data_IF_207463169001
#
_entry.id   IF_207463169001
#
_cell.length_a   1.000
_cell.length_b   1.000
_cell.length_c   1.000
_cell.angle_alpha   90.00
_cell.angle_beta   90.00
_cell.angle_gamma   90.00
#
_symmetry.space_group_name_H-M   'P 1'
#
loop_
_entity.id
_entity.type
_entity.pdbx_description
1 polymer ?
#
# COMPACT_ATOMS: atom_id res chain seq x y z
N UNK A 1 19.34 10.73 -6.88
CA UNK A 1 18.91 11.69 -5.98
C UNK A 1 19.76 12.77 -6.29
N UNK A 2 19.69 14.05 -7.08
CA UNK A 2 20.55 14.75 -7.79
C UNK A 2 20.23 16.32 -7.62
N UNK A 3 19.18 16.75 -7.54
CA UNK A 3 18.50 17.87 -7.68
C UNK A 3 17.05 17.72 -6.79
N UNK A 4 16.73 17.24 -5.68
CA UNK A 4 14.93 17.50 -5.42
C UNK A 4 13.95 17.68 -6.02
N UNK A 5 14.25 17.17 -7.58
CA UNK A 5 13.23 17.08 -8.43
C UNK A 5 12.89 15.52 -8.22
N UNK A 6 11.73 15.19 -7.56
CA UNK A 6 10.70 14.06 -8.41
C UNK A 6 10.36 14.18 -9.29
N UNK A 7 11.39 13.24 -10.67
CA UNK A 7 11.56 13.06 -11.97
C UNK A 7 10.01 12.02 -12.27
N UNK A 8 9.10 12.43 -12.23
CA UNK A 8 7.69 11.38 -12.46
C UNK A 8 8.42 10.17 -13.25
N UNK A 9 8.14 8.66 -12.78
CA UNK A 9 8.32 7.58 -13.58
C UNK A 9 8.06 7.31 -14.91
N UNK A 10 8.55 7.24 -15.77
CA UNK A 10 7.91 7.21 -17.21
C UNK A 10 6.75 6.57 -17.47
N UNK A 11 6.80 5.26 -16.71
CA UNK A 11 5.46 4.85 -16.85
C UNK A 11 3.96 5.07 -16.36
N UNK A 12 4.29 6.48 -15.52
CA UNK A 12 3.03 7.00 -15.12
C UNK A 12 2.83 8.69 -15.79
N UNK A 13 4.17 9.07 -16.36
CA UNK A 13 4.03 10.62 -16.80
C UNK A 13 3.05 11.22 -17.89
N UNK A 14 2.13 10.74 -18.28
CA UNK A 14 0.77 10.42 -18.98
C UNK A 14 -0.20 11.03 -17.96
N UNK A 15 -0.07 10.13 -17.48
CA UNK A 15 -0.96 10.08 -16.32
C UNK A 15 -0.78 11.60 -15.39
N UNK A 16 -0.02 11.45 -14.50
CA UNK A 16 0.39 13.08 -13.68
C UNK A 16 0.52 14.00 -14.77
N UNK A 17 0.34 14.24 -15.99
CA UNK A 17 0.32 15.44 -16.95
C UNK A 17 -1.14 15.75 -16.85
N UNK A 18 -1.49 14.78 -17.23
CA UNK A 18 -3.11 14.61 -17.19
C UNK A 18 -4.07 15.34 -15.62
N UNK A 19 -3.39 14.77 -14.73
CA UNK A 19 -3.89 15.28 -13.71
C UNK A 19 -3.43 16.67 -13.37
N UNK A 20 -2.63 17.13 -13.37
CA UNK A 20 -1.63 18.52 -13.51
C UNK A 20 -2.67 19.34 -14.50
N UNK A 21 -2.63 19.05 -15.71
CA UNK A 21 -3.54 19.98 -16.42
C UNK A 21 -4.94 19.96 -16.20
N UNK A 22 -5.48 18.82 -15.54
CA UNK A 22 -6.68 19.27 -14.57
C UNK A 22 -7.03 19.93 -13.22
N UNK A 23 -5.96 19.87 -12.87
CA UNK A 23 -5.77 21.12 -11.40
C UNK A 23 -5.55 21.95 -12.13
N UNK A 24 -5.14 22.66 -12.97
CA UNK A 24 -4.84 24.32 -13.69
C UNK A 24 -5.99 24.13 -13.67
N UNK A 25 -6.72 24.04 -14.49
CA UNK A 25 -8.36 24.55 -15.24
C UNK A 25 -9.25 24.36 -13.93
N UNK A 26 -9.14 24.18 -12.51
CA UNK A 26 -9.89 24.29 -11.38
C UNK A 26 -9.62 24.13 -10.22
N UNK A 27 -10.22 24.46 -9.49
CA UNK A 27 -9.54 24.79 -7.74
C UNK A 27 -9.99 23.46 -7.27
N UNK A 28 -8.79 22.44 -7.54
CA UNK A 28 -9.11 21.05 -6.55
C UNK A 28 -8.19 20.85 -5.49
N UNK A 29 -9.12 20.73 -4.59
CA UNK A 29 -8.57 20.13 -3.05
C UNK A 29 -8.12 18.93 -3.58
N UNK A 30 -6.53 18.49 -3.16
CA UNK A 30 -6.38 16.78 -3.25
C UNK A 30 -6.01 16.45 -1.84
N UNK A 31 -6.73 15.81 -1.37
CA UNK A 31 -6.88 14.94 0.16
C UNK A 31 -6.70 13.81 0.17
N UNK A 32 -5.49 13.37 0.64
CA UNK A 32 -5.22 12.14 0.67
C UNK A 32 -5.93 11.55 1.84
N UNK A 33 -6.32 10.53 1.51
CA UNK A 33 -7.09 9.81 2.82
C UNK A 33 -6.43 8.35 2.62
N UNK A 34 -5.36 8.22 3.73
CA UNK A 34 -4.99 7.22 4.04
C UNK A 34 -5.63 6.13 4.76
N UNK A 35 -6.44 5.26 3.79
CA UNK A 35 -7.02 4.36 4.76
C UNK A 35 -5.54 3.86 5.26
N UNK A 36 -5.12 3.38 6.25
CA UNK A 36 -4.14 2.44 6.86
C UNK A 36 -5.22 1.34 6.66
N UNK A 37 -5.03 0.23 6.06
CA UNK A 37 -5.16 -0.99 6.78
C UNK A 37 -4.74 -1.72 7.62
N UNK A 38 -5.93 -1.78 8.50
CA UNK A 38 -6.03 -2.37 9.74
C UNK A 38 -4.91 -3.69 10.07
N UNK A 39 -3.54 -3.54 9.37
CA UNK A 39 -2.80 -4.44 9.32
C UNK A 39 -2.65 -5.63 10.16
N UNK A 40 -2.43 -5.29 11.70
CA UNK A 40 -2.92 -5.88 12.82
C UNK A 40 -4.35 -6.69 12.98
N UNK A 41 -5.06 -6.67 12.51
CA UNK A 41 -6.93 -6.93 12.66
C UNK A 41 -6.45 -7.95 11.39
N UNK A 42 -6.10 -7.90 10.21
CA UNK A 42 -5.40 -8.83 9.24
C UNK A 42 -4.79 -10.17 9.47
N UNK A 43 -3.73 -9.58 10.12
CA UNK A 43 -3.13 -10.79 10.62
C UNK A 43 -3.45 -11.50 11.84
N UNK A 44 -4.60 -11.11 12.45
CA UNK A 44 -5.03 -11.68 13.74
C UNK A 44 -6.32 -12.97 12.99
N UNK A 45 -6.80 -12.36 12.24
CA UNK A 45 -8.05 -12.39 10.88
C UNK A 45 -7.17 -14.36 10.21
N UNK A 46 -6.45 -13.76 9.87
CA UNK A 46 -5.24 -14.93 8.88
C UNK A 46 -4.91 -15.91 9.90
N UNK A 47 -4.63 -15.47 11.18
CA UNK A 47 -4.21 -16.04 12.16
C UNK A 47 -5.33 -17.37 12.54
N UNK A 48 -6.35 -16.89 12.82
CA UNK A 48 -7.64 -17.66 12.74
C UNK A 48 -8.26 -18.49 12.17
N UNK A 49 -7.76 -18.02 10.75
CA UNK A 49 -8.34 -18.83 9.99
C UNK A 49 -7.64 -20.07 9.35
N UNK A 50 -5.94 -19.73 10.45
CA UNK A 50 -4.88 -21.00 9.59
C UNK A 50 -5.13 -21.91 11.26
N UNK A 51 -5.41 -21.37 12.32
CA UNK A 51 -5.71 -22.43 13.26
C UNK A 51 -7.29 -22.49 13.55
N UNK A 52 -7.89 -23.71 13.31
CA UNK A 52 -9.22 -23.92 13.97
C UNK A 52 -9.36 -24.17 15.22
N UNK A 53 -9.93 -22.80 16.02
CA UNK A 53 -9.81 -22.00 17.31
C UNK A 53 -9.46 -21.26 18.13
N UNK A 54 -9.75 -20.33 19.43
CA UNK A 54 -9.35 -19.40 19.94
C UNK A 54 -8.00 -19.36 20.18
N UNK A 55 -7.50 -18.03 19.91
CA UNK A 55 -6.27 -17.89 20.00
C UNK A 55 -6.48 -16.31 20.78
N UNK A 56 -6.08 -16.26 22.24
CA UNK A 56 -5.60 -15.41 23.11
C UNK A 56 -4.48 -15.24 23.66
N UNK A 57 -4.18 -13.63 23.64
CA UNK A 57 -2.80 -13.22 24.03
C UNK A 57 -2.59 -12.51 25.37
N UNK A 58 -2.32 -12.75 26.22
CA UNK A 58 -2.25 -11.96 27.74
C UNK A 58 -1.18 -10.65 27.51
N UNK A 59 -0.17 -11.53 26.95
CA UNK A 59 1.09 -10.75 26.90
C UNK A 59 1.99 -10.71 25.62
N UNK A 60 2.44 -9.41 25.59
CA UNK A 60 2.67 -9.46 24.14
C UNK A 60 3.88 -10.37 23.92
N UNK A 61 4.68 -10.91 25.10
CA UNK A 61 5.82 -12.00 24.92
C UNK A 61 5.27 -12.98 23.84
N UNK A 62 4.00 -13.11 24.18
CA UNK A 62 3.01 -14.79 23.54
C UNK A 62 2.95 -14.68 22.13
N UNK A 63 2.93 -13.26 21.49
CA UNK A 63 2.46 -12.64 20.30
C UNK A 63 3.49 -13.17 19.32
N UNK A 64 3.02 -13.64 18.20
CA UNK A 64 4.17 -14.01 17.20
C UNK A 64 5.27 -13.27 16.47
N UNK A 65 6.12 -13.40 16.15
CA UNK A 65 7.29 -12.58 15.70
C UNK A 65 6.77 -11.76 15.05
N UNK A 66 6.08 -11.87 13.95
CA UNK A 66 5.11 -11.28 13.18
C UNK A 66 4.50 -10.12 13.27
N UNK A 67 3.28 -10.57 14.14
CA UNK A 67 2.46 -9.64 15.11
C UNK A 67 3.05 -8.61 15.49
N UNK A 68 4.38 -9.28 16.61
CA UNK A 68 5.13 -8.07 17.04
C UNK A 68 5.16 -7.11 16.54
N UNK A 69 6.62 -7.52 15.27
CA UNK A 69 6.64 -6.24 14.41
C UNK A 69 5.87 -5.31 13.90
N UNK A 70 4.42 -5.57 13.49
CA UNK A 70 2.92 -5.08 12.70
C UNK A 70 2.83 -4.12 14.26
N UNK A 71 2.80 -4.68 15.26
CA UNK A 71 2.67 -3.54 16.95
C UNK A 71 3.59 -2.81 16.57
N UNK A 72 4.96 -3.41 16.73
CA UNK A 72 5.52 -2.20 17.29
C UNK A 72 5.74 -1.01 15.82
N UNK A 73 5.42 -0.94 14.40
CA UNK A 73 5.68 -0.22 13.34
C UNK A 73 4.42 0.51 13.58
N UNK A 74 3.24 -0.14 14.26
CA UNK A 74 2.00 0.63 14.33
C UNK A 74 2.56 1.95 15.33
N UNK A 75 2.93 1.47 16.57
CA UNK A 75 3.39 2.23 17.88
C UNK A 75 4.00 3.44 17.49
N UNK A 76 5.13 2.98 16.06
CA UNK A 76 6.18 4.04 15.47
C UNK A 76 5.20 4.96 15.04
N UNK A 77 4.07 4.66 14.66
CA UNK A 77 3.41 6.03 13.27
C UNK A 77 3.93 5.26 11.72
N UNK A 78 4.67 4.22 11.76
CA UNK A 78 5.24 4.36 10.19
C UNK A 78 3.80 3.55 9.19
N UNK A 79 3.76 4.46 8.28
CA UNK A 79 2.24 4.45 7.51
C UNK A 79 2.60 2.65 6.96
N UNK A 80 1.45 2.14 7.30
CA UNK A 80 1.95 1.16 6.17
C UNK A 80 0.54 0.66 4.87
N UNK A 81 1.28 1.21 3.87
CA UNK A 81 1.21 1.25 2.51
C UNK A 81 0.52 -0.04 1.78
N UNK A 82 -0.71 -0.39 2.09
CA UNK A 82 -0.92 -1.50 0.82
C UNK A 82 -1.26 -0.75 -0.80
N UNK A 83 0.19 -1.66 -1.24
CA UNK A 83 0.45 -1.54 -3.02
C UNK A 83 -0.72 -2.68 -3.19
N UNK A 84 -1.69 -2.49 -4.28
CA UNK A 84 -2.24 -3.51 -5.19
C UNK A 84 -1.21 -3.20 -6.42
N UNK A 85 0.23 -4.23 -6.87
CA UNK A 85 -0.10 -4.22 -8.27
C UNK A 85 -1.07 -4.92 -9.07
N UNK A 86 -1.97 -4.09 -10.04
CA UNK A 86 -2.49 -4.94 -11.17
C UNK A 86 -1.61 -5.29 -11.88
N UNK A 87 -1.02 -6.20 -12.42
CA UNK A 87 -0.29 -7.00 -13.41
C UNK A 87 -1.14 -6.04 -14.94
N UNK A 88 -0.61 -5.40 -15.81
CA UNK A 88 -0.95 -4.70 -16.79
C UNK A 88 -0.89 -6.13 -17.60
N UNK A 89 -2.17 -6.85 -18.51
CA UNK A 89 -1.96 -7.84 -19.33
C UNK A 89 -0.61 -7.27 -20.29
N UNK A 90 0.40 -8.04 -20.51
CA UNK A 90 1.44 -7.59 -21.41
C UNK A 90 0.57 -7.74 -22.91
N UNK A 91 0.59 -6.27 -23.71
CA UNK A 91 -0.41 -6.84 -24.69
C UNK A 91 0.80 -7.46 -26.17
N UNK A 92 0.32 -8.76 -26.36
CA UNK A 92 1.37 -9.34 -26.82
C UNK A 92 1.06 -9.14 -28.38
N UNK A 93 1.86 -8.33 -28.91
CA UNK A 93 2.60 -7.97 -30.22
C UNK A 93 3.00 -8.87 -30.78
N UNK A 94 2.36 -9.84 -31.00
CA UNK A 94 3.15 -11.14 -32.40
C UNK A 94 2.11 -10.39 -33.39
N UNK A 95 3.80 -9.73 -34.27
CA UNK A 95 3.39 -9.57 -35.47
C UNK A 95 3.87 -10.88 -36.01
N UNK A 96 2.70 -10.85 -36.97
CA UNK A 96 2.83 -12.39 -38.05
C UNK A 96 2.49 -11.66 -39.32
N UNK A 97 3.50 -11.83 -40.47
CA UNK A 97 3.11 -11.78 -41.71
C UNK A 97 3.83 -10.10 -42.34
#
# INVERSE_FOLDING_TARGET
MLNGEWDVPWSVTLEVNSINRLRELMTVRVQHFLREGNTLADFFANLVFHFAGTIEFNQFQEVPRAGKAIINADKYGFPHLRTRQTNHPMSNNTYSY
#
